data_IF_770354945072
#
_entry.id   IF_770354945072
#
_cell.length_a   1.000
_cell.length_b   1.000
_cell.length_c   1.000
_cell.angle_alpha   90.00
_cell.angle_beta   90.00
_cell.angle_gamma   90.00
#
_symmetry.space_group_name_H-M   'P 1'
#
loop_
_entity.id
_entity.type
_entity.pdbx_description
1 polymer ?
#
# COMPACT_ATOMS: atom_id res chain seq x y z
N UNK A 1 -3.54 26.44 0.60
CA UNK A 1 -4.20 24.96 -0.11
C UNK A 1 -3.49 24.11 0.29
N UNK A 2 -3.82 22.92 1.19
CA UNK A 2 -2.72 21.82 1.15
C UNK A 2 -3.02 21.29 -0.47
N UNK A 3 -2.09 20.88 -0.70
CA UNK A 3 -1.24 20.47 -1.54
C UNK A 3 -1.85 18.63 -1.29
N UNK A 4 -2.68 18.44 -2.40
CA UNK A 4 -3.79 17.43 -2.44
C UNK A 4 -2.27 16.17 -2.39
N UNK A 5 -3.10 15.02 -1.85
CA UNK A 5 -2.30 13.35 -1.76
C UNK A 5 -2.21 12.78 -2.90
N UNK A 6 -1.31 12.59 -3.28
CA UNK A 6 -1.10 11.89 -4.81
C UNK A 6 -1.38 10.46 -4.08
N UNK A 7 -2.06 9.60 -5.24
CA UNK A 7 -2.44 8.16 -4.85
C UNK A 7 -2.40 7.40 -6.12
N UNK A 8 -1.58 6.40 -5.83
CA UNK A 8 -1.85 4.84 -6.72
C UNK A 8 -2.96 4.51 -7.09
N UNK A 9 -3.71 3.60 -6.15
CA UNK A 9 -4.55 3.21 -5.91
C UNK A 9 -5.99 4.33 -6.20
N UNK A 10 -6.82 3.71 -7.37
CA UNK A 10 -7.95 4.49 -7.89
C UNK A 10 -9.27 3.18 -7.67
N UNK A 11 -10.09 4.18 -7.72
CA UNK A 11 -11.41 3.41 -8.29
C UNK A 11 -12.26 3.25 -9.35
N UNK A 12 -12.75 2.44 -9.83
CA UNK A 12 -13.34 2.12 -11.39
C UNK A 12 -14.85 2.01 -11.24
N UNK A 13 -15.41 3.32 -11.34
CA UNK A 13 -17.03 3.30 -10.83
C UNK A 13 -18.05 2.35 -11.53
N UNK A 14 -17.88 1.99 -12.96
CA UNK A 14 -17.91 0.94 -13.91
C UNK A 14 -18.48 -0.26 -13.27
N UNK A 15 -16.71 -0.90 -12.76
CA UNK A 15 -16.85 -2.08 -12.48
C UNK A 15 -17.18 -1.66 -10.98
N UNK A 16 -17.51 -1.24 -10.14
CA UNK A 16 -17.89 -1.22 -8.81
C UNK A 16 -19.38 -1.70 -8.49
N UNK A 17 -19.56 -2.59 -7.41
CA UNK A 17 -20.86 -2.82 -7.18
C UNK A 17 -21.26 -2.70 -5.64
N UNK A 18 -20.30 -2.06 -5.35
CA UNK A 18 -20.95 -1.47 -4.06
C UNK A 18 -20.41 -2.50 -2.69
N UNK A 19 -20.44 -3.61 -2.81
CA UNK A 19 -20.15 -4.57 -2.09
C UNK A 19 -19.28 -4.49 -0.46
N UNK A 20 -19.12 -3.52 -0.09
CA UNK A 20 -18.49 -3.06 1.07
C UNK A 20 -16.99 -3.63 1.32
N UNK A 21 -17.00 -4.95 0.78
CA UNK A 21 -15.32 -5.72 1.09
C UNK A 21 -14.32 -5.01 1.23
N UNK A 22 -14.00 -4.22 -0.11
CA UNK A 22 -12.85 -3.13 0.38
C UNK A 22 -12.91 -2.24 1.35
N UNK A 23 -14.22 -1.51 2.20
CA UNK A 23 -13.85 -0.87 3.29
C UNK A 23 -13.67 -1.24 4.67
N UNK A 24 -14.35 -2.66 4.37
CA UNK A 24 -14.15 -3.53 5.70
C UNK A 24 -12.09 -3.87 5.78
N UNK A 25 -11.45 -4.14 4.84
CA UNK A 25 -10.22 -4.23 4.36
C UNK A 25 -9.49 -3.15 4.52
N UNK A 26 -9.88 -1.96 4.90
CA UNK A 26 -8.81 -0.87 4.66
C UNK A 26 -8.60 -0.53 6.10
N UNK A 27 -7.17 -0.71 6.57
CA UNK A 27 -6.62 -0.58 7.97
C UNK A 27 -6.38 0.95 8.27
N UNK A 28 -6.89 1.77 7.59
CA UNK A 28 -6.62 3.49 7.79
C UNK A 28 -8.18 3.94 7.71
N UNK A 29 -9.56 3.02 7.43
CA UNK A 29 -10.60 3.49 7.11
C UNK A 29 -10.82 4.10 6.39
N UNK A 30 -9.98 4.46 5.07
CA UNK A 30 -9.74 5.28 4.30
C UNK A 30 -11.43 5.17 3.08
N UNK A 31 -11.91 4.25 2.92
CA UNK A 31 -13.22 4.28 1.98
C UNK A 31 -14.41 3.66 2.61
N UNK A 32 -15.31 4.30 1.59
CA UNK A 32 -16.54 4.73 1.58
C UNK A 32 -17.16 3.82 0.88
N UNK A 33 -18.71 3.62 0.82
CA UNK A 33 -19.25 3.34 -0.13
C UNK A 33 -20.81 4.28 -0.04
N UNK A 34 -20.73 5.07 -0.96
CA UNK A 34 -21.67 6.34 -1.35
C UNK A 34 -22.41 6.16 -2.46
N UNK A 35 -23.92 6.06 -2.71
CA UNK A 35 -24.59 5.75 -4.07
C UNK A 35 -24.51 4.40 -4.67
N UNK A 36 -23.87 3.60 -3.90
CA UNK A 36 -23.61 2.52 -4.52
C UNK A 36 -22.16 1.91 -5.42
N UNK A 37 -21.26 3.29 -4.67
CA UNK A 37 -20.07 3.36 -5.52
C UNK A 37 -18.63 3.38 -3.98
N UNK A 38 -17.67 2.85 -4.00
CA UNK A 38 -16.40 3.05 -3.59
C UNK A 38 -15.90 4.42 -3.65
N UNK A 39 -15.40 4.91 -2.33
CA UNK A 39 -14.67 6.67 -2.69
C UNK A 39 -13.83 6.40 -2.02
N UNK A 40 -12.73 7.24 -1.73
CA UNK A 40 -11.62 7.40 -1.22
C UNK A 40 -11.25 8.49 -0.24
N UNK A 41 -10.90 8.40 0.95
CA UNK A 41 -10.68 9.44 1.68
C UNK A 41 -9.46 9.48 1.63
N UNK A 42 -8.60 10.19 0.51
CA UNK A 42 -7.22 11.21 0.31
C UNK A 42 -5.98 10.91 1.84
N UNK A 43 -7.24 11.78 2.68
CA UNK A 43 -5.81 12.00 3.79
C UNK A 43 -5.58 11.09 4.62
N UNK A 44 -6.39 9.52 4.70
CA UNK A 44 -6.45 8.43 4.81
C UNK A 44 -5.65 7.74 4.13
N UNK A 45 -5.42 7.69 3.04
CA UNK A 45 -4.81 6.30 2.24
C UNK A 45 -3.69 6.07 2.12
N UNK A 46 -3.26 4.64 2.70
CA UNK A 46 -1.47 4.47 2.57
C UNK A 46 -1.29 3.65 1.34
N UNK A 47 -1.91 3.87 0.43
CA UNK A 47 -1.30 3.37 -0.94
C UNK A 47 -1.05 1.95 -0.44
N UNK A 48 -1.54 0.93 0.50
CA UNK A 48 -1.10 -0.43 1.08
C UNK A 48 -1.57 -1.37 0.04
N UNK A 49 -2.85 -1.21 -1.13
CA UNK A 49 -3.55 -2.00 -1.98
C UNK A 49 -4.05 -2.98 -1.59
N UNK A 50 -4.36 -3.42 -0.43
CA UNK A 50 -5.66 -4.39 0.09
C UNK A 50 -6.42 -3.95 -0.59
N UNK A 51 -7.44 -3.37 -0.30
CA UNK A 51 -8.77 -3.02 -1.26
C UNK A 51 -8.65 -3.44 -2.51
N UNK A 52 -7.38 -3.56 -3.10
CA UNK A 52 -7.26 -4.32 -4.37
C UNK A 52 -7.38 -5.95 -4.39
N UNK A 53 -6.65 -6.50 -3.63
CA UNK A 53 -6.46 -7.77 -3.03
C UNK A 53 -8.09 -8.56 -2.95
N UNK A 54 -9.02 -7.37 -1.91
CA UNK A 54 -10.09 -8.17 -1.90
C UNK A 54 -10.92 -7.97 -2.74
N UNK A 55 -10.69 -7.24 -3.74
CA UNK A 55 -12.29 -6.87 -4.86
C UNK A 55 -12.37 -7.94 -5.75
N UNK A 56 -13.46 -8.85 -5.69
CA UNK A 56 -13.62 -9.73 -6.63
C UNK A 56 -14.26 -9.25 -7.97
N UNK A 57 -14.35 -7.68 -8.29
CA UNK A 57 -14.96 -7.43 -9.61
C UNK A 57 -13.50 -6.64 -10.28
N UNK A 58 -12.58 -6.61 -9.99
CA UNK A 58 -11.53 -5.55 -10.40
C UNK A 58 -11.85 -4.43 -10.23
N UNK A 59 -12.28 -4.05 -9.70
CA UNK A 59 -12.65 -2.20 -9.48
C UNK A 59 -11.96 -1.47 -8.76
N UNK A 60 -10.48 -1.65 -7.81
CA UNK A 60 -9.54 -1.03 -7.65
C UNK A 60 -8.43 -1.37 -8.30
N UNK A 61 -7.89 -0.39 -9.15
CA UNK A 61 -6.92 -0.62 -9.81
C UNK A 61 -5.70 0.16 -9.11
N UNK A 62 -4.43 0.17 -9.15
CA UNK A 62 -3.05 0.88 -9.08
C UNK A 62 -2.79 1.51 -10.33
N UNK A 63 -2.70 2.93 -10.57
CA UNK A 63 -2.00 3.92 -11.43
C UNK A 63 -0.15 3.10 -11.42
N UNK A 64 0.45 3.07 -12.69
CA UNK A 64 1.73 2.49 -13.10
C UNK A 64 2.11 3.15 -14.48
N UNK A 65 3.31 3.58 -14.33
CA UNK A 65 3.50 3.92 -16.04
C UNK A 65 3.72 2.89 -16.88
N UNK A 66 3.53 3.15 -17.93
CA UNK A 66 3.77 2.06 -19.39
C UNK A 66 4.82 2.20 -19.80
N UNK A 67 5.60 0.81 -20.00
CA UNK A 67 6.49 0.91 -20.88
C UNK A 67 7.18 1.34 -22.18
N UNK A 68 6.06 1.81 -22.85
CA UNK A 68 6.35 2.96 -23.70
C UNK A 68 7.05 4.74 -23.18
N UNK A 69 6.64 4.90 -22.20
CA UNK A 69 7.36 6.08 -21.21
C UNK A 69 9.38 6.06 -21.27
N UNK A 70 9.64 5.21 -21.65
CA UNK A 70 10.93 4.93 -21.54
C UNK A 70 11.35 6.20 -22.86
N UNK A 71 10.56 5.43 -24.09
CA UNK A 71 11.11 6.75 -25.42
C UNK A 71 11.29 7.97 -24.79
N UNK A 72 11.10 8.71 -23.83
CA UNK A 72 10.49 10.51 -23.62
C UNK A 72 12.14 10.42 -23.02
N UNK A 73 13.46 9.55 -23.10
CA UNK A 73 14.58 9.79 -22.52
C UNK A 73 15.75 8.84 -23.34
N UNK A 74 16.76 9.37 -23.85
CA UNK A 74 18.33 9.03 -24.66
C UNK A 74 18.58 7.78 -23.69
N UNK A 75 18.64 7.71 -22.42
CA UNK A 75 19.27 6.32 -22.12
C UNK A 75 18.65 6.32 -21.00
N UNK A 76 18.37 4.63 -20.47
CA UNK A 76 17.09 4.03 -19.93
C UNK A 76 18.27 3.29 -19.06
N UNK A 77 17.49 3.22 -17.54
CA UNK A 77 18.11 2.12 -16.56
C UNK A 77 17.12 1.68 -16.22
N UNK A 78 16.92 0.44 -15.90
CA UNK A 78 15.87 -0.43 -15.31
C UNK A 78 16.45 -0.74 -13.94
N UNK A 79 15.58 -0.25 -12.56
CA UNK A 79 15.69 -0.93 -11.18
C UNK A 79 14.72 -2.46 -11.18
N UNK A 80 15.56 -3.80 -11.32
CA UNK A 80 14.89 -4.65 -10.94
C UNK A 80 14.58 -4.79 -9.32
N UNK A 81 13.74 -4.81 -8.62
CA UNK A 81 13.90 -5.66 -6.80
C UNK A 81 13.79 -7.00 -6.60
N UNK A 82 14.20 -7.38 -5.86
CA UNK A 82 14.59 -8.47 -5.51
C UNK A 82 13.36 -9.50 -5.72
N UNK A 83 12.23 -8.73 -5.27
CA UNK A 83 10.57 -9.35 -5.58
C UNK A 83 10.58 -9.72 -6.86
N UNK A 84 11.03 -9.23 -8.09
CA UNK A 84 11.10 -9.64 -9.14
C UNK A 84 11.41 -11.12 -10.16
N UNK A 85 12.81 -11.03 -9.43
CA UNK A 85 13.39 -12.70 -9.57
C UNK A 85 12.62 -13.51 -8.69
N UNK A 86 11.76 -13.67 -7.88
CA UNK A 86 10.88 -14.31 -7.25
C UNK A 86 9.61 -14.48 -7.85
N UNK A 87 9.29 -13.93 -8.75
CA UNK A 87 8.28 -14.23 -9.92
C UNK A 87 8.24 -15.39 -10.86
N UNK A 88 9.54 -15.52 -11.23
CA UNK A 88 9.75 -16.41 -12.00
C UNK A 88 10.34 -17.98 -11.26
N UNK A 89 10.23 -19.06 -11.89
CA UNK A 89 10.40 -20.34 -11.50
C UNK A 89 12.21 -20.12 -11.42
N UNK A 90 12.50 -20.71 -10.61
CA UNK A 90 13.73 -20.97 -9.71
C UNK A 90 15.04 -21.55 -10.56
N UNK A 91 14.75 -22.09 -12.11
CA UNK A 91 15.84 -22.85 -12.79
C UNK A 91 15.76 -21.59 -14.08
N UNK A 92 15.04 -20.40 -14.10
CA UNK A 92 15.63 -20.15 -14.80
C UNK A 92 16.41 -18.77 -13.76
N UNK A 93 18.06 -18.30 -14.54
CA UNK A 93 18.56 -17.87 -13.80
C UNK A 93 18.96 -15.88 -13.56
N UNK A 94 19.39 -15.10 -13.04
CA UNK A 94 18.72 -14.15 -12.00
C UNK A 94 19.56 -13.38 -13.53
N UNK A 95 20.89 -14.12 -14.11
CA UNK A 95 21.31 -13.13 -15.60
C UNK A 95 20.15 -13.20 -16.84
N UNK A 96 19.67 -14.17 -17.11
CA UNK A 96 18.68 -14.45 -18.05
C UNK A 96 17.14 -13.74 -17.54
N UNK A 97 16.89 -13.63 -16.78
CA UNK A 97 15.78 -12.17 -16.55
C UNK A 97 16.44 -10.89 -16.63
N UNK A 98 17.70 -10.56 -16.43
CA UNK A 98 18.03 -9.35 -16.30
C UNK A 98 18.48 -9.32 -17.99
N UNK A 99 19.26 -10.17 -18.90
CA UNK A 99 18.85 -10.09 -20.27
C UNK A 99 17.63 -9.71 -21.03
N UNK A 100 16.80 -10.23 -20.65
CA UNK A 100 15.39 -10.12 -20.89
C UNK A 100 14.90 -8.85 -20.82
N UNK A 101 15.27 -8.10 -19.89
CA UNK A 101 14.95 -6.46 -19.61
C UNK A 101 15.83 -5.77 -20.15
N UNK A 102 17.01 -5.93 -21.04
CA UNK A 102 17.43 -5.81 -21.69
C UNK A 102 16.89 -5.69 -23.58
N UNK A 103 16.03 -6.50 -23.69
CA UNK A 103 15.15 -6.57 -25.01
C UNK A 103 13.82 -5.80 -24.77
N UNK A 104 13.81 -5.24 -23.57
CA UNK A 104 12.66 -4.70 -23.60
C UNK A 104 13.15 -2.81 -23.74
N UNK A 105 14.15 -2.75 -23.99
CA UNK A 105 14.73 -1.54 -24.55
C UNK A 105 15.23 -0.80 -23.21
N UNK A 106 15.76 -1.23 -22.12
CA UNK A 106 16.55 -0.26 -21.47
C UNK A 106 17.96 -0.76 -21.39
N UNK A 107 18.58 -0.09 -21.75
CA UNK A 107 19.98 0.07 -21.91
C UNK A 107 21.07 -0.38 -20.93
N UNK A 108 20.34 0.00 -19.69
CA UNK A 108 21.23 -0.61 -18.50
C UNK A 108 20.33 -1.21 -17.06
N UNK A 109 20.87 -2.36 -16.68
CA UNK A 109 20.08 -2.93 -15.06
C UNK A 109 21.17 -2.25 -14.28
N UNK A 110 20.71 -2.31 -13.31
CA UNK A 110 21.25 -2.22 -11.75
C UNK A 110 20.22 -2.90 -11.09
N UNK A 111 20.45 -3.90 -9.80
CA UNK A 111 19.56 -4.64 -8.78
C UNK A 111 19.69 -3.76 -8.08
N UNK A 112 18.39 -3.45 -7.22
CA UNK A 112 17.89 -2.80 -6.25
C UNK A 112 18.71 -3.92 -4.77
N UNK A 113 18.86 -4.92 -5.21
CA UNK A 113 19.45 -5.96 -4.20
C UNK A 113 21.17 -5.34 -3.70
N UNK A 114 21.78 -5.08 -4.69
CA UNK A 114 22.76 -4.47 -4.22
C UNK A 114 22.84 -2.89 -3.57
N UNK A 115 21.89 -2.07 -3.49
CA UNK A 115 21.49 -1.07 -2.63
C UNK A 115 21.41 -1.19 -1.59
N UNK A 116 20.22 -2.51 -1.39
CA UNK A 116 19.71 -2.96 -0.17
C UNK A 116 21.02 -3.72 0.68
N UNK A 117 22.31 -4.20 0.20
CA UNK A 117 23.08 -4.30 0.81
C UNK A 117 23.75 -3.35 1.83
N UNK A 118 24.10 -2.34 0.74
CA UNK A 118 24.44 -1.43 1.38
C UNK A 118 23.51 -0.49 2.61
N UNK A 119 22.20 -0.55 2.37
CA UNK A 119 21.42 0.51 3.37
C UNK A 119 21.64 -0.27 4.80
N UNK A 120 21.94 -1.97 4.35
CA UNK A 120 21.44 -2.77 5.48
C UNK A 120 22.93 -2.48 6.33
N UNK A 121 24.17 -2.58 6.00
CA UNK A 121 25.12 -2.14 6.91
C UNK A 121 24.78 -0.47 7.46
N UNK A 122 24.31 0.41 6.86
CA UNK A 122 23.78 1.73 7.19
C UNK A 122 23.09 1.88 8.28
N UNK A 123 21.89 0.95 8.26
CA UNK A 123 20.97 0.36 9.28
C UNK A 123 21.79 -0.31 10.50
N UNK A 124 22.57 -0.89 10.24
CA UNK A 124 23.28 -1.81 11.15
C UNK A 124 24.48 -0.73 12.43
N UNK A 125 24.49 -0.23 11.53
CA UNK A 125 25.70 1.28 12.24
C UNK A 125 25.04 2.00 12.87
N UNK A 126 23.43 2.36 12.12
CA UNK A 126 22.39 3.60 13.26
C UNK A 126 22.49 2.82 14.57
N UNK A 127 22.04 1.34 14.29
CA UNK A 127 21.36 0.69 15.65
C UNK A 127 22.26 0.66 16.24
N UNK A 128 23.61 0.05 16.03
CA UNK A 128 24.55 -0.01 16.81
C UNK A 128 25.34 1.21 17.84
N UNK A 129 24.96 2.68 16.74
CA UNK A 129 25.06 4.02 17.80
C UNK A 129 23.89 4.33 17.88
N UNK A 130 22.97 3.69 18.31
CA UNK A 130 21.62 4.35 18.64
C UNK A 130 21.61 5.08 20.24
N UNK A 131 21.52 6.28 21.08
CA UNK A 131 21.74 6.32 22.06
C UNK A 131 20.34 7.07 22.53
N UNK A 132 19.48 6.81 21.44
CA UNK A 132 18.28 8.12 22.07
C UNK A 132 17.07 7.00 22.31
N UNK A 133 16.55 7.43 23.71
CA UNK A 133 15.65 6.67 24.47
C UNK A 133 14.63 5.37 24.22
N UNK A 134 13.90 5.70 22.89
CA UNK A 134 12.70 4.41 22.76
C UNK A 134 13.54 3.17 22.01
N UNK A 135 12.98 2.43 22.43
CA UNK A 135 12.92 1.06 21.40
C UNK A 135 11.32 -0.02 21.33
N UNK A 136 11.55 -0.70 20.22
CA UNK A 136 12.04 -0.81 18.68
C UNK A 136 12.38 0.38 18.14
N UNK A 137 13.50 0.27 17.20
CA UNK A 137 13.63 1.06 15.79
C UNK A 137 12.78 -0.24 14.88
N UNK A 138 12.24 1.48 14.44
CA UNK A 138 10.90 0.26 13.10
C UNK A 138 12.09 0.73 11.63
N UNK A 139 12.00 0.10 10.87
CA UNK A 139 12.38 0.01 9.42
C UNK A 139 11.48 0.82 8.57
N UNK A 140 12.56 1.69 7.70
CA UNK A 140 11.63 2.85 6.76
C UNK A 140 11.73 2.28 5.25
N UNK A 141 12.28 0.85 4.93
CA UNK A 141 11.60 0.63 3.41
C UNK A 141 10.27 0.72 2.67
N UNK A 142 9.29 0.25 3.71
CA UNK A 142 8.00 0.18 3.07
C UNK A 142 7.22 0.99 3.36
N UNK A 143 6.62 2.18 2.05
CA UNK A 143 6.28 3.19 2.32
C UNK A 143 4.85 3.19 2.63
N UNK A 144 3.70 2.34 2.66
CA UNK A 144 2.62 2.30 3.14
C UNK A 144 2.58 1.85 4.90
N UNK A 145 4.11 1.40 5.11
CA UNK A 145 3.82 1.40 6.90
C UNK A 145 4.29 2.90 7.10
N UNK A 146 5.24 3.69 6.26
CA UNK A 146 5.55 4.87 7.05
C UNK A 146 4.22 5.53 6.74
N UNK A 147 3.79 5.45 5.92
CA UNK A 147 2.18 6.13 5.58
C UNK A 147 1.57 5.72 6.72
N UNK A 148 1.25 4.44 7.77
CA UNK A 148 0.63 4.01 8.64
C UNK A 148 1.38 4.55 9.74
N UNK A 149 2.39 4.73 10.11
CA UNK A 149 3.05 5.15 10.96
C UNK A 149 2.61 7.20 11.36
N UNK A 150 2.72 7.39 10.11
CA UNK A 150 2.00 9.23 10.15
C UNK A 150 0.82 9.13 10.22
N UNK A 151 -0.29 8.10 9.59
CA UNK A 151 -1.80 8.50 10.10
C UNK A 151 -2.39 7.69 11.67
N UNK A 152 -2.01 6.79 11.56
CA UNK A 152 -2.48 6.11 12.83
C UNK A 152 -1.20 6.09 14.46
N UNK A 153 -0.18 6.29 14.20
CA UNK A 153 0.92 5.85 15.21
C UNK A 153 1.74 7.40 15.23
N UNK A 154 1.85 8.36 14.95
CA UNK A 154 2.61 9.72 15.09
C UNK A 154 3.87 9.73 15.79
N UNK A 155 3.27 9.15 17.15
CA UNK A 155 4.18 9.26 18.12
C UNK A 155 5.42 8.23 17.68
N UNK A 156 5.20 7.53 17.04
CA UNK A 156 6.40 6.23 16.61
C UNK A 156 7.19 6.82 15.73
N UNK A 157 7.16 8.35 15.26
CA UNK A 157 7.78 8.55 13.80
C UNK A 157 9.23 8.97 14.29
N UNK A 158 9.33 9.15 15.72
CA UNK A 158 10.76 9.59 16.14
C UNK A 158 11.46 7.81 16.33
N UNK A 159 10.71 6.44 15.80
CA UNK A 159 11.59 5.43 16.02
C UNK A 159 11.77 4.46 14.52
N UNK A 160 11.47 5.66 13.37
CA UNK A 160 11.62 4.99 12.15
C UNK A 160 12.85 5.30 12.44
N UNK A 161 13.93 4.74 11.79
CA UNK A 161 15.92 4.54 11.46
C UNK A 161 15.65 5.95 9.96
N UNK A 162 16.50 6.64 10.43
CA UNK A 162 16.51 7.78 9.06
C UNK A 162 17.70 7.58 8.33
N UNK A 163 16.91 6.42 7.35
CA UNK A 163 17.88 5.83 6.11
C UNK A 163 17.15 6.36 4.91
N UNK A 164 17.64 5.89 3.74
CA UNK A 164 17.25 5.97 2.69
C UNK A 164 17.00 4.40 2.17
N UNK A 165 15.70 4.67 1.51
CA UNK A 165 15.31 3.34 0.78
C UNK A 165 16.49 2.74 -0.49
N UNK A 166 16.34 1.07 -0.69
CA UNK A 166 17.45 0.53 -1.30
C UNK A 166 17.14 1.39 -2.48
N UNK A 167 16.07 1.73 -3.54
CA UNK A 167 15.31 1.80 -4.43
C UNK A 167 16.02 3.30 -4.37
N UNK A 168 16.06 4.66 -3.62
CA UNK A 168 16.14 5.38 -3.92
C UNK A 168 17.82 5.80 -3.84
N UNK A 169 18.66 5.18 -2.68
CA UNK A 169 20.05 4.84 -3.02
C UNK A 169 20.58 4.53 -4.53
N UNK A 170 20.08 3.22 -4.95
CA UNK A 170 20.28 2.77 -6.32
C UNK A 170 19.90 4.21 -7.50
N UNK A 171 19.05 4.76 -7.23
CA UNK A 171 18.76 5.97 -8.29
C UNK A 171 19.97 6.91 -8.33
N UNK A 172 20.40 7.36 -7.66
CA UNK A 172 20.78 8.59 -6.79
C UNK A 172 22.46 8.22 -7.60
N UNK A 173 22.67 6.67 -6.94
CA UNK A 173 23.88 6.10 -7.76
C UNK A 173 24.28 5.85 -9.49
N UNK A 174 22.96 4.92 -9.86
CA UNK A 174 23.22 5.04 -11.31
C UNK A 174 22.98 6.06 -12.05
N UNK A 175 22.20 6.91 -11.50
CA UNK A 175 22.44 8.59 -12.41
C UNK A 175 23.69 9.42 -12.54
N UNK A 176 24.06 8.95 -11.55
CA UNK A 176 25.18 10.22 -11.24
C UNK A 176 26.29 9.24 -11.91
N UNK A 177 26.27 7.87 -11.51
CA UNK A 177 27.68 7.30 -12.79
C UNK A 177 27.26 7.35 -14.15
N UNK A 178 26.08 7.33 -15.00
CA UNK A 178 25.77 7.32 -15.94
C UNK A 178 25.94 8.70 -16.43
N UNK A 179 25.53 10.19 -15.80
CA UNK A 179 25.82 11.38 -16.45
C UNK A 179 27.46 11.29 -16.57
N UNK A 180 28.53 10.76 -15.14
CA UNK A 180 29.83 11.05 -15.55
C UNK A 180 30.33 9.80 -16.67
N UNK A 181 30.47 9.11 -16.96
CA UNK A 181 30.10 8.11 -17.68
C UNK A 181 30.42 8.05 -19.01
N UNK A 182 28.93 8.91 -19.11
CA UNK A 182 28.07 9.21 -20.40
C UNK A 182 28.63 10.55 -21.42
N UNK A 183 28.30 11.59 -20.40
CA UNK A 183 28.59 12.70 -20.64
C UNK A 183 27.02 13.48 -20.86
N UNK A 184 26.09 12.98 -20.45
CA UNK A 184 24.75 12.90 -20.40
C UNK A 184 23.73 14.28 -19.85
N UNK A 185 23.22 15.32 -19.83
CA UNK A 185 22.23 15.47 -18.67
C UNK A 185 21.30 15.03 -18.05
N UNK A 186 21.11 15.29 -16.76
CA UNK A 186 19.83 14.58 -15.66
C UNK A 186 18.67 14.38 -16.71
N UNK A 187 18.50 15.25 -17.22
CA UNK A 187 16.82 14.98 -18.25
C UNK A 187 16.91 14.22 -19.35
N UNK A 188 17.94 13.51 -19.68
CA UNK A 188 18.21 12.62 -21.09
C UNK A 188 18.25 11.28 -20.21
N UNK A 189 18.56 11.11 -18.83
CA UNK A 189 18.55 9.65 -18.31
C UNK A 189 17.41 9.45 -17.80
N UNK A 190 16.63 8.47 -18.07
CA UNK A 190 15.46 7.76 -17.55
C UNK A 190 15.80 6.77 -16.74
N UNK A 191 15.57 7.01 -14.94
CA UNK A 191 15.29 5.70 -14.09
C UNK A 191 14.39 5.35 -13.56
N UNK A 192 14.20 3.93 -13.87
CA UNK A 192 12.72 3.36 -14.11
C UNK A 192 12.82 1.99 -12.60
N UNK A 193 12.03 2.26 -12.03
CA UNK A 193 11.47 0.72 -11.04
C UNK A 193 10.47 0.04 -11.58
N UNK A 194 10.96 -1.29 -11.01
CA UNK A 194 9.61 -2.22 -11.30
C UNK A 194 9.20 -2.53 -10.45
N UNK A 195 7.59 -1.48 -10.16
CA UNK A 195 7.35 -1.53 -8.62
C UNK A 195 6.70 -2.72 -8.65
N UNK A 196 6.70 -3.58 -7.31
CA UNK A 196 5.97 -4.76 -6.63
C UNK A 196 4.59 -4.26 -6.02
N UNK A 197 4.05 -2.97 -5.56
CA UNK A 197 2.85 -2.57 -5.08
C UNK A 197 2.76 -1.16 -5.25
N UNK A 198 1.58 -0.46 -5.19
CA UNK A 198 0.79 0.73 -5.70
C UNK A 198 1.61 1.68 -4.58
N UNK A 199 2.30 1.26 -3.38
CA UNK A 199 2.50 2.23 -2.14
C UNK A 199 3.70 2.79 -3.05
N UNK A 200 4.58 1.83 -3.21
CA UNK A 200 6.21 2.13 -3.53
C UNK A 200 5.95 3.03 -4.95
N UNK A 201 4.95 3.46 -6.09
CA UNK A 201 4.75 4.26 -7.23
C UNK A 201 3.96 5.33 -6.43
N UNK A 202 3.37 5.48 -5.76
CA UNK A 202 2.92 6.58 -4.80
C UNK A 202 3.49 7.34 -4.56
N UNK A 203 4.80 6.64 -3.99
CA UNK A 203 5.86 7.16 -3.26
C UNK A 203 7.22 8.18 -4.41
N UNK A 204 6.96 7.65 -5.45
CA UNK A 204 7.55 8.03 -6.43
C UNK A 204 7.15 9.59 -6.92
N UNK A 205 6.09 9.36 -7.04
CA UNK A 205 5.07 10.71 -7.05
C UNK A 205 5.07 11.66 -6.24
N UNK A 206 4.84 11.44 -5.36
CA UNK A 206 4.86 12.10 -3.47
C UNK A 206 5.56 11.28 -2.55
N UNK A 207 7.17 11.77 -2.45
CA UNK A 207 8.17 11.06 -1.41
C UNK A 207 7.36 11.49 0.10
N UNK A 208 7.34 10.31 0.79
CA UNK A 208 7.31 10.63 2.03
C UNK A 208 8.62 10.39 3.37
N UNK A 209 9.72 10.32 2.59
CA UNK A 209 10.87 9.84 2.87
C UNK A 209 12.26 10.31 2.19
N UNK A 210 12.20 10.81 1.24
CA UNK A 210 12.78 11.43 0.69
C UNK A 210 12.77 13.33 -0.25
N UNK A 211 13.62 13.89 -0.05
CA UNK A 211 13.50 15.29 -0.13
C UNK A 211 13.13 15.25 -1.57
N UNK A 212 14.23 14.41 -2.78
CA UNK A 212 13.83 14.61 -3.78
C UNK A 212 14.02 13.25 -4.56
N UNK A 213 13.30 12.52 -5.66
CA UNK A 213 13.23 11.47 -6.10
C UNK A 213 14.71 11.63 -7.31
N UNK A 214 15.50 10.32 -7.33
CA UNK A 214 15.83 10.69 -8.69
C UNK A 214 15.60 9.56 -9.81
N UNK A 215 14.35 9.14 -9.50
CA UNK A 215 13.51 7.69 -10.10
C UNK A 215 12.75 8.96 -10.98
N UNK A 216 12.21 8.53 -12.24
CA UNK A 216 12.19 8.82 -13.77
C UNK A 216 10.59 8.54 -13.59
N UNK A 217 10.45 7.25 -12.77
CA UNK A 217 9.08 6.49 -13.12
C UNK A 217 9.23 5.22 -12.18
N UNK A 218 7.54 4.40 -12.76
CA UNK A 218 7.85 3.12 -12.05
C UNK A 218 7.07 1.94 -12.65
N UNK A 219 7.26 0.75 -13.18
CA UNK A 219 6.35 0.27 -14.10
C UNK A 219 5.95 -1.16 -13.30
N UNK A 220 4.56 -1.55 -13.11
CA UNK A 220 3.74 -2.43 -12.51
C UNK A 220 4.77 -3.96 -12.90
N UNK A 221 5.26 -4.84 -11.86
CA UNK A 221 5.87 -5.93 -12.41
C UNK A 221 4.63 -6.66 -12.89
N UNK A 222 3.86 -6.78 -12.75
CA UNK A 222 2.89 -7.32 -13.38
C UNK A 222 2.38 -6.90 -14.66
N UNK A 223 2.53 -5.46 -14.93
CA UNK A 223 2.90 -5.23 -16.37
C UNK A 223 3.50 -5.88 -17.67
N UNK A 224 4.94 -5.94 -16.85
CA UNK A 224 5.98 -6.21 -18.15
C UNK A 224 6.45 -7.67 -17.54
N UNK A 225 5.58 -8.41 -16.88
CA UNK A 225 6.05 -9.74 -16.50
C UNK A 225 6.21 -10.64 -17.99
N UNK A 226 4.48 -10.68 -18.50
CA UNK A 226 4.53 -11.19 -19.65
C UNK A 226 4.78 -11.02 -20.86
N UNK A 227 5.90 -9.53 -21.21
CA UNK A 227 6.78 -9.37 -22.16
C UNK A 227 8.11 -9.62 -21.92
N UNK A 228 8.57 -9.49 -20.37
CA UNK A 228 9.77 -10.10 -20.34
C UNK A 228 9.75 -11.99 -20.04
N UNK A 229 8.65 -12.74 -20.09
CA UNK A 229 8.98 -13.95 -20.09
C UNK A 229 8.96 -14.04 -21.69
N UNK A 230 8.52 -13.57 -22.61
CA UNK A 230 8.42 -13.79 -23.83
C UNK A 230 9.79 -13.45 -24.56
N UNK A 231 10.64 -12.59 -23.98
CA UNK A 231 11.88 -11.49 -24.31
C UNK A 231 13.32 -13.05 -23.47
N UNK A 232 12.78 -13.67 -22.36
CA UNK A 232 14.16 -14.52 -22.00
C UNK A 232 14.36 -15.78 -22.75
N UNK A 233 13.52 -15.93 -23.53
CA UNK A 233 13.82 -17.35 -24.41
C UNK A 233 14.85 -16.92 -25.56
N UNK A 234 15.26 -15.12 -26.19
CA UNK A 234 16.01 -14.67 -26.83
C UNK A 234 17.03 -13.71 -26.41
N UNK A 235 17.87 -13.93 -25.40
CA UNK A 235 18.81 -13.49 -24.57
C UNK A 235 19.96 -13.52 -24.99
N UNK A 236 20.56 -13.07 -25.20
CA UNK A 236 22.12 -12.76 -26.28
C UNK A 236 22.67 -12.19 -25.08
N UNK A 237 23.98 -12.48 -24.99
CA UNK A 237 24.64 -12.09 -23.75
C UNK A 237 25.02 -10.86 -22.90
N UNK A 238 24.31 -10.66 -21.54
CA UNK A 238 24.41 -10.13 -21.45
C UNK A 238 25.88 -9.11 -20.74
N UNK A 239 25.53 -8.12 -21.02
CA UNK A 239 26.51 -6.81 -20.49
C UNK A 239 26.86 -7.14 -18.96
N UNK A 240 28.13 -6.53 -18.54
CA UNK A 240 28.33 -6.76 -17.15
C UNK A 240 27.58 -5.97 -16.06
N UNK A 241 27.18 -6.90 -15.68
CA UNK A 241 25.99 -6.94 -14.18
C UNK A 241 26.49 -7.19 -13.00
N UNK A 242 26.19 -6.53 -11.72
CA UNK A 242 26.64 -6.36 -10.75
C UNK A 242 26.03 -7.29 -9.68
N UNK A 243 26.23 -8.44 -9.60
CA UNK A 243 25.47 -9.25 -9.04
C UNK A 243 25.70 -9.13 -7.34
N UNK A 244 24.03 -9.28 -7.01
CA UNK A 244 24.02 -9.00 -5.11
C UNK A 244 24.42 -10.59 -4.59
N UNK A 245 24.73 -10.53 -3.39
CA UNK A 245 24.42 -11.53 -2.48
C UNK A 245 23.23 -11.93 -2.16
N UNK A 246 23.11 -13.14 -1.95
CA UNK A 246 22.31 -13.43 -0.43
C UNK A 246 21.16 -12.68 -0.04
N UNK A 247 21.82 -12.39 0.65
CA UNK A 247 21.66 -10.97 1.59
C UNK A 247 20.67 -9.84 0.87
N UNK A 248 21.22 -9.37 0.16
CA UNK A 248 20.57 -7.99 -0.95
C UNK A 248 19.17 -8.93 -1.76
N UNK A 249 19.55 -10.12 -2.66
CA UNK A 249 18.42 -10.59 -2.78
C UNK A 249 17.56 -11.19 -2.00
N UNK A 250 17.20 -11.13 -0.36
CA UNK A 250 16.55 -12.17 0.32
C UNK A 250 15.78 -10.84 1.00
N UNK A 251 16.25 -9.54 0.63
CA UNK A 251 15.18 -8.29 1.18
C UNK A 251 13.66 -8.21 0.01
N UNK A 252 13.31 -9.18 -0.91
CA UNK A 252 12.30 -9.39 -1.67
C UNK A 252 11.09 -9.99 -0.18
N UNK A 253 11.94 -10.52 0.69
CA UNK A 253 10.73 -11.27 1.13
C UNK A 253 10.81 -11.39 2.79
N UNK A 254 9.97 -11.21 3.50
CA UNK A 254 9.91 -11.34 4.78
C UNK A 254 11.23 -11.55 5.26
N UNK A 255 11.76 -10.83 6.59
CA UNK A 255 12.85 -11.12 7.18
C UNK A 255 14.09 -11.43 6.31
N UNK A 256 14.27 -10.82 5.53
CA UNK A 256 15.39 -10.63 4.34
C UNK A 256 16.45 -9.25 5.02
N UNK A 257 15.29 -8.55 5.23
CA UNK A 257 15.86 -6.71 5.61
C UNK A 257 16.74 -7.17 6.88
N UNK A 258 15.64 -7.82 7.77
CA UNK A 258 16.35 -8.39 9.23
C UNK A 258 17.85 -8.89 9.33
N UNK A 259 18.07 -10.11 8.09
CA UNK A 259 18.79 -11.28 8.14
C UNK A 259 20.12 -10.59 7.55
N UNK A 260 19.83 -9.31 6.64
CA UNK A 260 20.84 -8.38 6.09
C UNK A 260 21.62 -7.45 7.24
N UNK A 261 20.97 -7.27 7.82
CA UNK A 261 21.01 -6.05 9.23
C UNK A 261 21.93 -6.81 9.86
N UNK A 262 21.15 -8.12 10.69
CA UNK A 262 21.57 -8.82 11.47
C UNK A 262 21.85 -8.25 12.80
N UNK A 263 21.01 -7.60 13.07
CA UNK A 263 20.36 -7.85 15.01
C UNK A 263 20.07 -9.02 15.42
N UNK A 264 20.51 -9.20 16.51
CA UNK A 264 19.92 -10.45 17.38
C UNK A 264 18.71 -10.66 18.00
N UNK A 265 18.39 -9.30 18.72
CA UNK A 265 16.82 -8.80 19.20
C UNK A 265 15.64 -7.63 18.16
N UNK A 266 16.26 -9.31 16.92
CA UNK A 266 15.06 -8.60 15.69
C UNK A 266 13.76 -9.07 15.79
N UNK A 267 12.77 -8.06 15.19
CA UNK A 267 11.36 -8.95 14.91
C UNK A 267 11.14 -8.50 13.48
N UNK A 268 10.81 -9.38 12.93
CA UNK A 268 10.47 -9.41 11.06
C UNK A 268 8.27 -9.71 10.92
N UNK A 269 7.79 -8.51 10.93
CA UNK A 269 6.62 -8.55 10.91
C UNK A 269 5.96 -8.56 9.23
N UNK A 270 4.78 -9.12 9.14
CA UNK A 270 4.46 -9.15 7.63
C UNK A 270 3.24 -8.99 7.34
N UNK A 271 2.12 -8.28 6.23
CA UNK A 271 0.74 -8.29 6.26
C UNK A 271 0.33 -7.05 7.02
N UNK A 272 -0.44 -6.10 6.68
CA UNK A 272 -1.02 -4.89 7.34
C UNK A 272 -1.82 -5.14 8.52
N UNK A 273 -2.44 -6.19 9.07
CA UNK A 273 -2.94 -6.28 10.25
C UNK A 273 -2.11 -6.51 11.07
N UNK A 274 -1.07 -7.54 11.32
CA UNK A 274 -0.23 -7.84 12.02
C UNK A 274 0.59 -6.68 12.21
N UNK A 275 0.93 -6.09 11.20
CA UNK A 275 2.31 -4.65 11.01
C UNK A 275 1.42 -3.18 12.27
N UNK A 276 -0.37 -3.30 11.87
CA UNK A 276 -1.30 -2.56 12.74
C UNK A 276 -0.96 -3.01 14.18
N UNK A 277 -1.02 -4.41 14.68
CA UNK A 277 -1.05 -4.87 15.75
C UNK A 277 0.27 -4.69 16.93
N UNK A 278 1.25 -4.79 15.97
CA UNK A 278 3.18 -4.84 16.28
C UNK A 278 2.82 -3.38 16.78
N UNK A 279 2.86 -2.31 15.99
CA UNK A 279 3.12 -1.29 16.01
C UNK A 279 2.01 -0.08 17.03
N UNK A 280 1.17 -0.77 17.58
CA UNK A 280 0.19 -0.32 18.48
C UNK A 280 0.71 -1.01 20.23
N UNK A 281 1.32 -1.94 19.64
CA UNK A 281 2.13 -2.42 21.13
C UNK A 281 3.04 -2.23 21.21
N UNK A 282 3.99 -1.33 20.00
CA UNK A 282 5.36 -0.32 20.34
C UNK A 282 5.12 0.56 20.72
N UNK A 283 3.63 1.36 20.65
CA UNK A 283 3.35 2.81 20.95
C UNK A 283 2.61 2.71 22.31
N UNK A 284 2.27 1.50 22.94
CA UNK A 284 1.64 1.41 24.35
C UNK A 284 3.15 0.84 25.64
N UNK A 285 4.59 0.62 24.90
CA UNK A 285 5.67 0.51 25.07
C UNK A 285 5.78 -0.72 25.97
N UNK A 286 5.39 -1.99 25.13
CA UNK A 286 5.27 -3.41 25.18
C UNK A 286 6.07 -4.26 25.08
N UNK A 287 7.07 -3.95 24.48
CA UNK A 287 8.15 -4.80 22.97
C UNK A 287 9.62 -4.09 23.59
N UNK A 288 9.87 -3.88 25.19
CA UNK A 288 11.28 -3.04 25.52
C UNK A 288 12.39 -3.75 25.26
N UNK A 289 12.60 -5.40 24.35
CA UNK A 289 13.44 -6.14 24.58
C UNK A 289 13.51 -6.41 23.15
N UNK A 290 12.83 -5.68 22.23
CA UNK A 290 13.17 -5.83 20.96
C UNK A 290 14.00 -4.28 20.75
N UNK A 291 14.80 -4.76 19.86
CA UNK A 291 15.97 -3.54 19.50
C UNK A 291 15.96 -3.36 17.84
N UNK A 292 15.09 -3.69 17.26
CA UNK A 292 14.80 -3.86 16.04
C UNK A 292 13.43 -4.34 15.41
N UNK A 293 12.49 -3.73 14.50
CA UNK A 293 11.82 -4.24 13.37
C UNK A 293 11.66 -4.20 12.44
N UNK A 294 11.80 -5.02 11.33
CA UNK A 294 11.20 -5.14 10.15
C UNK A 294 9.97 -5.11 9.89
N UNK A 295 9.15 -4.32 9.13
CA UNK A 295 7.55 -4.46 9.04
C UNK A 295 7.20 -4.34 7.32
N UNK A 296 6.74 -4.82 7.06
CA UNK A 296 6.00 -5.37 5.38
C UNK A 296 4.73 -5.48 5.67
N UNK A 297 3.94 -4.35 5.03
CA UNK A 297 2.93 -4.90 4.70
C UNK A 297 2.22 -5.33 4.02
N UNK A 298 2.94 -6.00 2.93
CA UNK A 298 1.91 -7.15 2.29
C UNK A 298 2.43 -8.42 2.91
N UNK A 299 1.50 -9.72 2.79
CA UNK A 299 1.96 -10.90 3.48
C UNK A 299 2.87 -11.65 2.51
N UNK A 300 4.07 -11.79 3.64
CA UNK A 300 5.15 -12.58 2.59
C UNK A 300 6.69 -11.55 2.06
N UNK A 301 6.20 -10.24 2.52
CA UNK A 301 7.26 -8.90 1.68
C UNK A 301 6.93 -8.68 0.66
N UNK A 302 7.62 -8.14 -0.16
CA UNK A 302 7.32 -7.80 -0.93
C UNK A 302 6.84 -8.55 -2.21
N UNK A 303 6.99 -9.72 -2.24
CA UNK A 303 6.78 -10.87 -3.31
C UNK A 303 5.21 -11.27 -3.34
N UNK A 304 4.63 -10.72 -2.49
CA UNK A 304 2.97 -10.91 -2.10
C UNK A 304 2.90 -9.41 -2.64
N UNK A 305 3.41 -8.61 -3.45
CA UNK A 305 3.16 -7.08 -3.81
C UNK A 305 1.95 -7.48 -4.33
N UNK A 306 0.85 -6.18 -4.22
CA UNK A 306 -0.31 -5.87 -5.12
C UNK A 306 -0.45 -5.92 -6.56
N UNK A 307 0.90 -5.82 -7.18
CA UNK A 307 1.52 -5.47 -8.66
C UNK A 307 2.48 -6.14 -9.11
N UNK A 308 2.73 -7.63 -8.12
CA UNK A 308 3.61 -8.42 -8.83
C UNK A 308 2.50 -9.78 -9.69
N UNK A 309 3.16 -11.11 -10.10
CA UNK A 309 2.81 -11.79 -11.44
C UNK A 309 1.91 -13.08 -10.59
N UNK A 310 3.15 -13.49 -9.76
CA UNK A 310 2.66 -15.34 -9.32
C UNK A 310 2.12 -14.61 -8.00
N UNK A 311 1.69 -16.50 -7.85
CA UNK A 311 1.11 -16.46 -6.07
C UNK A 311 2.24 -15.70 -4.97
N UNK A 312 2.03 -15.96 -4.14
CA UNK A 312 2.99 -15.45 -3.13
C UNK A 312 3.82 -16.45 -2.58
N UNK A 313 3.29 -17.56 -2.39
CA UNK A 313 3.58 -19.09 -1.50
C UNK A 313 4.74 -19.41 -2.98
N UNK A 314 4.24 -19.21 -3.76
CA UNK A 314 5.02 -19.97 -5.28
C UNK A 314 6.37 -18.85 -5.50
N UNK A 315 6.00 -17.53 -5.41
CA UNK A 315 6.88 -16.93 -5.34
C UNK A 315 8.08 -17.18 -3.89
N UNK A 316 7.65 -17.10 -2.78
CA UNK A 316 8.43 -17.88 -2.11
C UNK A 316 9.56 -18.77 -1.77
N UNK A 317 8.39 -19.30 -2.23
CA UNK A 317 9.60 -21.05 -2.47
C UNK A 317 10.55 -20.42 -4.16
N UNK A 318 10.19 -19.95 -4.54
CA UNK A 318 11.31 -19.74 -5.98
C UNK A 318 12.39 -19.05 -5.45
N UNK A 319 11.97 -17.82 -4.27
CA UNK A 319 13.29 -17.06 -4.18
C UNK A 319 14.10 -17.90 -3.11
N UNK A 320 13.34 -18.32 -2.24
CA UNK A 320 14.42 -19.07 -1.05
C UNK A 320 15.20 -20.84 -1.85
N UNK A 321 14.80 -20.98 -3.20
CA UNK A 321 15.39 -21.60 -3.64
C UNK A 321 16.89 -21.35 -4.31
N UNK A 322 16.35 -19.66 -5.11
CA UNK A 322 17.20 -19.07 -5.28
C UNK A 322 18.71 -18.80 -4.47
N UNK A 323 17.82 -18.21 -3.08
CA UNK A 323 18.90 -17.62 -2.33
C UNK A 323 19.53 -18.87 -1.49
N UNK A 324 19.21 -20.35 -1.37
CA UNK A 324 20.49 -21.59 -1.31
C UNK A 324 21.01 -21.68 -2.19
N UNK A 325 21.33 -21.69 -3.69
CA UNK A 325 22.13 -21.74 -4.93
C UNK A 325 23.18 -20.71 -4.45
N UNK A 326 22.80 -19.03 -4.00
CA UNK A 326 23.78 -18.26 -3.86
C UNK A 326 24.57 -18.54 -2.74
N UNK A 327 23.91 -18.91 -1.83
CA UNK A 327 25.12 -18.84 -0.45
C UNK A 327 25.88 -19.90 -0.62
N UNK A 328 26.02 -20.84 -1.01
CA UNK A 328 27.04 -22.46 -2.01
C UNK A 328 27.99 -21.63 -2.32
N UNK A 329 27.86 -20.41 -2.59
CA UNK A 329 28.97 -19.48 -3.55
C UNK A 329 29.46 -18.69 -2.87
N UNK A 330 29.08 -17.92 -1.56
CA UNK A 330 29.31 -17.02 -0.80
C UNK A 330 29.84 -17.10 0.51
N UNK A 331 30.95 -16.81 0.86
CA UNK A 331 31.61 -16.44 2.76
C UNK A 331 30.08 -16.62 3.39
N UNK A 332 30.82 -17.10 4.39
CA UNK A 332 30.09 -17.77 5.60
C UNK A 332 29.85 -16.39 6.43
N UNK A 333 30.46 -15.83 6.47
CA UNK A 333 30.22 -14.07 6.96
C UNK A 333 29.51 -13.33 6.14
N UNK A 334 28.65 -12.47 7.17
CA UNK A 334 27.46 -12.03 5.93
C UNK A 334 28.02 -10.48 5.74
N UNK A 335 28.68 -9.94 6.63
CA UNK A 335 29.56 -8.69 6.09
C UNK A 335 29.90 -9.21 4.79
N UNK A 336 31.17 -9.91 4.74
CA UNK A 336 31.68 -10.20 3.46
C UNK A 336 31.24 -10.62 2.91
N UNK A 337 30.81 -11.45 2.34
CA UNK A 337 29.54 -11.74 1.44
C UNK A 337 28.95 -10.44 0.97
N UNK A 338 28.68 -9.45 1.67
CA UNK A 338 28.41 -8.34 1.13
C UNK A 338 29.07 -7.73 0.66
N UNK A 339 30.13 -7.57 1.17
CA UNK A 339 31.31 -7.14 0.55
C UNK A 339 31.91 -7.53 -0.39
N UNK A 340 31.97 -8.04 -0.89
CA UNK A 340 32.58 -9.03 -2.13
C UNK A 340 31.58 -8.58 -3.35
N UNK A 341 30.10 -8.39 -3.08
CA UNK A 341 28.87 -8.18 -4.05
C UNK A 341 28.86 -6.84 -3.90
N UNK A 342 29.26 -5.80 -3.43
CA UNK A 342 29.73 -4.44 -3.42
C UNK A 342 30.89 -3.80 -4.09
N UNK A 343 30.49 -3.89 -5.33
CA UNK A 343 31.95 -3.21 -6.08
C UNK A 343 31.29 -1.96 -6.33
N UNK A 344 30.11 -1.36 -5.63
CA UNK A 344 30.30 0.21 -6.06
C UNK A 344 30.66 0.99 -4.84
N UNK A 345 31.75 1.63 -4.79
CA UNK A 345 32.16 2.61 -4.28
C UNK A 345 31.51 3.73 -4.81
N UNK A 346 30.57 4.90 -3.66
CA UNK A 346 29.89 5.82 -3.65
C UNK A 346 28.68 5.93 -4.10
N UNK A 347 28.04 5.10 -3.02
CA UNK A 347 26.98 5.14 -2.71
C UNK A 347 26.19 6.37 -1.95
N UNK A 348 25.37 7.20 -1.76
CA UNK A 348 24.93 8.12 -1.00
C UNK A 348 24.42 7.91 0.42
N UNK A 349 25.35 8.66 1.40
CA UNK A 349 25.16 8.28 2.41
C UNK A 349 23.60 9.24 2.49
N UNK A 350 22.94 8.63 3.42
CA UNK A 350 21.48 8.49 3.66
C UNK A 350 21.05 10.17 4.42
N UNK A 351 22.08 10.73 5.02
CA UNK A 351 21.49 11.91 5.71
C UNK A 351 21.32 13.27 5.47
N UNK A 352 21.96 13.14 4.46
CA UNK A 352 21.60 14.68 3.02
C UNK A 352 20.24 14.32 2.39
N UNK A 353 19.63 13.31 2.26
CA UNK A 353 18.58 12.96 0.98
C UNK A 353 17.39 13.08 2.17
N UNK A 354 17.52 11.90 3.29
CA UNK A 354 16.51 11.30 3.98
C UNK A 354 15.31 12.59 4.34
N UNK A 355 14.01 12.76 3.98
CA UNK A 355 13.43 13.68 4.50
C UNK A 355 12.19 13.59 6.05
N UNK A 356 12.20 14.16 7.05
CA UNK A 356 11.90 13.95 8.03
C UNK A 356 10.32 13.98 7.93
N UNK A 357 10.04 12.89 8.15
CA UNK A 357 8.38 12.24 8.50
C UNK A 357 7.91 12.84 9.50
N UNK A 358 6.23 13.77 9.12
CA UNK A 358 6.06 14.31 10.19
C UNK A 358 4.37 13.86 10.15
N UNK A 359 3.75 13.94 10.87
CA UNK A 359 2.14 13.65 11.35
C UNK A 359 1.40 13.81 9.97
N UNK A 360 0.73 12.96 9.87
CA UNK A 360 -0.67 13.34 9.00
C UNK A 360 -2.03 13.42 9.35
N UNK A 361 -2.44 14.14 9.16
CA UNK A 361 -3.90 14.14 10.49
C UNK A 361 -4.91 13.67 9.80
N UNK A 362 -5.38 12.46 10.60
CA UNK A 362 -6.74 11.70 9.67
C UNK A 362 -7.80 12.29 10.12
N UNK A 363 -8.04 12.84 10.92
CA UNK A 363 -9.28 13.37 11.50
C UNK A 363 -9.52 15.24 12.00
N UNK A 364 -9.85 15.87 10.82
CA UNK A 364 -10.06 17.16 10.87
C UNK A 364 -11.16 17.57 10.96
N UNK A 365 -12.05 17.72 12.01
CA UNK A 365 -13.58 17.50 12.39
C UNK A 365 -13.67 19.18 11.41
N UNK A 366 -12.53 20.05 12.12
CA UNK A 366 -13.10 21.51 11.82
C UNK A 366 -11.59 21.94 11.75
N UNK A 367 -11.31 23.62 11.01
CA UNK A 367 -10.18 24.31 10.83
C UNK A 367 -10.35 25.11 12.09
N UNK A 368 -11.72 24.93 13.01
CA UNK A 368 -11.82 26.19 14.02
C UNK A 368 -11.70 25.04 15.27
N UNK A 369 -10.73 24.92 16.10
CA UNK A 369 -10.86 24.62 17.49
C UNK A 369 -11.75 24.09 17.90
N UNK A 370 -12.38 25.01 18.16
CA UNK A 370 -13.86 25.65 19.46
C UNK A 370 -15.58 24.57 18.40
N UNK A 371 -14.82 24.69 17.34
CA UNK A 371 -15.93 24.25 16.27
C UNK A 371 -15.80 22.56 16.32
N UNK A 372 -14.48 22.26 16.19
CA UNK A 372 -13.78 20.94 16.30
C UNK A 372 -14.08 20.11 17.61
N UNK A 373 -14.27 21.03 18.44
CA UNK A 373 -14.78 20.25 19.74
C UNK A 373 -16.10 20.01 19.96
N UNK A 374 -16.82 21.27 19.30
CA UNK A 374 -18.67 20.89 19.70
C UNK A 374 -18.55 19.95 18.72
N UNK A 375 -18.32 19.60 17.28
CA UNK A 375 -18.67 18.57 16.29
C UNK A 375 -17.97 17.11 16.68
N UNK A 376 -16.69 17.09 18.12
CA UNK A 376 -16.36 15.81 18.92
C UNK A 376 -17.54 15.66 19.49
N UNK A 377 -17.97 16.08 20.47
CA UNK A 377 -19.16 16.18 21.07
C UNK A 377 -20.31 15.57 20.80
N UNK A 378 -20.63 16.41 19.68
CA UNK A 378 -22.14 15.61 18.59
C UNK A 378 -21.67 14.74 18.48
N UNK A 379 -20.44 13.88 17.63
CA UNK A 379 -19.67 12.58 17.59
C UNK A 379 -20.10 11.61 18.54
N UNK A 380 -19.77 12.42 19.44
CA UNK A 380 -19.58 11.18 20.65
C UNK A 380 -21.36 11.04 20.92
N UNK A 381 -22.11 11.79 20.94
CA UNK A 381 -23.95 11.58 21.01
C UNK A 381 -23.99 10.80 19.98
N UNK A 382 -24.28 10.71 18.64
CA UNK A 382 -24.06 9.99 17.66
C UNK A 382 -23.57 9.01 17.78
N UNK A 383 -22.80 8.56 17.87
CA UNK A 383 -21.99 6.89 18.47
C UNK A 383 -22.92 6.38 19.40
N UNK A 384 -23.01 6.83 20.54
CA UNK A 384 -23.70 6.49 21.61
C UNK A 384 -25.11 6.15 20.93
N UNK A 385 -25.65 6.60 19.94
CA UNK A 385 -27.35 6.55 19.55
C UNK A 385 -27.10 5.55 18.56
N UNK A 386 -25.74 4.85 18.03
CA UNK A 386 -25.95 3.94 16.93
C UNK A 386 -25.86 2.45 17.87
N UNK A 387 -25.74 1.50 17.29
CA UNK A 387 -25.99 -0.03 17.12
C UNK A 387 -24.82 -0.44 17.95
N UNK A 388 -23.56 0.19 17.41
CA UNK A 388 -22.59 -0.28 17.96
C UNK A 388 -21.94 -2.08 16.69
N UNK A 389 -22.75 -2.22 15.84
CA UNK A 389 -22.42 -3.26 15.60
C UNK A 389 -21.17 -3.27 14.28
N UNK A 390 -20.62 -2.46 13.96
CA UNK A 390 -19.63 -2.20 13.05
C UNK A 390 -19.44 -3.09 12.11
N UNK A 391 -20.95 -3.01 11.26
CA UNK A 391 -21.37 -3.90 10.36
C UNK A 391 -20.79 -3.30 8.69
N UNK A 392 -20.66 -2.11 8.46
CA UNK A 392 -20.48 -1.47 7.53
C UNK A 392 -21.48 -1.57 6.76
N UNK A 393 -22.50 -2.14 6.39
CA UNK A 393 -24.06 -2.06 5.82
C UNK A 393 -24.41 -0.69 5.55
N UNK A 394 -23.61 0.33 6.28
CA UNK A 394 -23.87 2.05 5.90
C UNK A 394 -22.97 2.31 4.88
N UNK A 395 -22.01 1.64 4.46
CA UNK A 395 -20.99 1.83 3.69
C UNK A 395 -19.51 2.53 4.16
N UNK A 396 -20.20 3.06 5.68
CA UNK A 396 -18.58 3.51 6.29
C UNK A 396 -17.99 1.90 6.54
N UNK A 397 -17.04 1.82 7.22
CA UNK A 397 -15.89 0.88 8.04
C UNK A 397 -16.74 0.19 9.52
N UNK A 398 -17.02 1.23 10.25
CA UNK A 398 -17.45 1.13 11.88
C UNK A 398 -18.57 2.13 11.98
N UNK A 399 -19.39 2.34 13.36
CA UNK A 399 -20.18 3.10 13.86
C UNK A 399 -19.82 4.72 14.24
N UNK A 400 -18.20 4.14 14.53
CA UNK A 400 -17.55 5.61 14.91
C UNK A 400 -17.05 6.43 13.33
N UNK A 401 -16.63 5.66 12.41
CA UNK A 401 -16.92 6.66 11.03
C UNK A 401 -18.11 7.00 10.31
N UNK A 402 -19.12 6.31 10.67
CA UNK A 402 -20.32 6.96 10.92
C UNK A 402 -21.29 7.80 11.09
N UNK A 403 -20.67 8.24 12.64
CA UNK A 403 -21.11 9.34 13.67
C UNK A 403 -19.58 10.10 12.77
N UNK A 404 -18.61 10.58 12.24
CA UNK A 404 -18.04 11.36 12.08
C UNK A 404 -18.60 11.37 10.52
N UNK A 405 -19.09 10.82 9.46
CA UNK A 405 -19.32 11.38 8.51
C UNK A 405 -20.86 12.42 8.59
N UNK A 406 -21.70 11.72 9.54
CA UNK A 406 -22.83 12.21 10.11
C UNK A 406 -22.56 14.18 10.65
N UNK A 407 -21.62 13.90 11.57
CA UNK A 407 -21.37 15.58 12.12
C UNK A 407 -20.57 16.58 10.97
N UNK A 408 -20.22 15.49 9.82
CA UNK A 408 -19.33 16.09 8.65
C UNK A 408 -20.47 16.63 7.82
N UNK A 409 -21.66 16.23 7.68
CA UNK A 409 -22.60 16.49 7.00
C UNK A 409 -22.42 15.52 5.72
N UNK A 410 -22.03 14.62 5.39
CA UNK A 410 -21.51 13.17 4.51
C UNK A 410 -22.51 12.28 4.92
N UNK A 411 -23.59 12.29 5.72
CA UNK A 411 -23.88 11.45 6.00
C UNK A 411 -25.04 11.31 6.85
N UNK A 412 -26.48 10.67 7.02
CA UNK A 412 -27.19 10.90 7.97
C UNK A 412 -27.57 9.83 9.43
N UNK A 413 -28.12 9.83 10.42
CA UNK A 413 -28.46 8.51 10.81
C UNK A 413 -29.15 7.40 10.32
N UNK A 414 -29.88 7.28 9.61
CA UNK A 414 -31.14 6.79 8.48
C UNK A 414 -30.03 6.02 7.55
N UNK A 415 -28.71 6.63 7.14
CA UNK A 415 -27.98 5.84 6.44
C UNK A 415 -27.35 4.41 7.34
N UNK A 416 -27.68 4.34 8.62
CA UNK A 416 -27.73 3.11 9.41
C UNK A 416 -28.87 2.29 8.98
N UNK A 417 -29.12 1.25 8.50
CA UNK A 417 -30.08 -0.04 8.34
C UNK A 417 -30.70 0.03 9.81
N UNK A 418 -30.03 -0.11 10.74
CA UNK A 418 -31.17 -0.37 11.97
C UNK A 418 -31.67 0.83 12.69
N UNK A 419 -30.91 2.06 12.08
CA UNK A 419 -31.31 3.18 12.69
C UNK A 419 -33.16 3.50 11.72
N UNK A 420 -32.95 3.15 10.47
CA UNK A 420 -33.81 3.42 9.20
C UNK A 420 -34.90 2.73 9.70
N UNK A 421 -34.68 1.07 10.13
CA UNK A 421 -35.83 0.15 10.42
C UNK A 421 -36.55 0.98 11.49
N UNK A 422 -35.79 1.09 12.73
CA UNK A 422 -36.03 1.66 14.12
C UNK A 422 -37.27 3.04 13.38
N UNK A 423 -37.07 3.80 12.69
CA UNK A 423 -37.78 4.87 12.21
C UNK A 423 -38.69 4.47 11.45
N UNK A 424 -38.45 3.56 10.81
CA UNK A 424 -39.69 3.25 9.55
C UNK A 424 -41.16 2.28 10.70
N UNK A 425 -40.49 1.12 11.68
CA UNK A 425 -41.75 1.03 12.70
C UNK A 425 -42.18 1.93 13.14
N UNK A 426 -41.58 3.36 13.67
CA UNK A 426 -42.14 4.46 14.72
C UNK A 426 -42.72 5.10 13.67
N UNK A 427 -42.90 5.34 12.46
CA UNK A 427 -43.99 5.69 11.84
C UNK A 427 -44.95 4.75 11.41
N UNK A 428 -44.68 3.87 11.17
CA UNK A 428 -45.87 2.67 11.05
C UNK A 428 -47.00 2.84 11.98
N UNK A 429 -46.09 2.28 12.96
CA UNK A 429 -46.60 2.45 14.60
C UNK A 429 -48.00 4.22 14.53
N UNK A 430 -47.17 5.22 13.93
CA UNK A 430 -47.73 6.63 14.31
C UNK A 430 -48.84 6.52 13.20
N UNK A 431 -48.79 5.90 12.09
CA UNK A 431 -49.39 6.55 11.15
C UNK A 431 -50.71 5.25 11.18
N UNK A 432 -50.89 4.10 12.50
CA UNK A 432 -51.87 3.35 12.81
C UNK A 432 -52.35 3.87 13.50
N UNK A 433 -51.83 4.40 14.97
CA UNK A 433 -52.39 5.50 15.61
C UNK A 433 -53.08 6.48 15.23
N UNK A 434 -52.92 7.64 14.30
CA UNK A 434 -53.40 8.10 13.50
C UNK A 434 -55.10 7.59 13.15
N UNK A 435 -54.47 6.53 11.65
CA UNK A 435 -55.83 5.79 11.21
C UNK A 435 -56.90 5.23 12.16
N UNK A 436 -56.69 5.36 13.55
CA UNK A 436 -56.99 4.64 14.85
C UNK A 436 -58.34 6.23 15.05
N UNK A 437 -58.00 7.09 15.04
CA UNK A 437 -58.54 8.15 15.61
C UNK A 437 -59.39 8.90 14.79
N UNK A 438 -59.22 8.88 13.31
CA UNK A 438 -59.94 9.19 12.45
C UNK A 438 -61.27 8.38 11.92
N UNK A 439 -62.67 9.37 12.76
CA UNK A 439 -63.37 8.07 12.53
C UNK A 439 -63.72 7.73 11.40
N UNK A 440 -64.33 6.71 11.73
CA UNK A 440 -64.85 5.70 9.83
C UNK A 440 -66.12 6.59 9.41
N UNK A 441 -65.89 7.34 8.37
CA UNK A 441 -67.19 8.06 7.81
C UNK A 441 -67.54 6.67 7.03
N UNK A 442 -68.66 6.36 7.71
CA UNK A 442 -69.31 5.11 6.69
C UNK A 442 -69.98 5.21 5.05
N UNK A 443 -69.59 6.46 4.79
CA UNK A 443 -69.79 6.82 3.18
C UNK A 443 -68.70 6.36 2.57
N UNK A 444 -67.22 5.54 2.92
CA UNK A 444 -66.54 5.42 2.18
C UNK A 444 -66.86 3.94 1.37
N UNK A 445 -67.90 2.98 1.84
CA UNK A 445 -68.03 1.83 1.84
C UNK A 445 -69.31 0.99 0.79
N UNK A 446 -69.60 2.62 0.20
CA UNK A 446 -70.60 2.40 -1.01
C UNK A 446 -70.31 2.65 -2.13
N UNK A 447 -68.71 2.06 -2.64
CA UNK A 447 -68.99 1.68 -4.03
C UNK A 447 -69.40 0.13 -4.35
N UNK A 448 -70.90 0.06 -4.99
CA UNK A 448 -71.33 -1.58 -5.17
C UNK A 448 -70.85 -1.55 -6.66
N UNK A 449 -70.14 -2.46 -6.43
CA UNK A 449 -69.78 -3.34 -7.58
C UNK A 449 -71.58 -4.00 -8.62
N UNK A 450 -71.69 -3.27 -9.37
CA UNK A 450 -72.02 -3.51 -10.70
C UNK A 450 -72.29 -4.85 -11.13
N UNK A 451 -72.43 -5.79 -10.63
CA UNK A 451 -72.72 -7.07 -11.49
C UNK A 451 -73.54 -7.06 -12.85
N UNK A 452 -72.66 -6.82 -13.86
CA UNK A 452 -73.50 -6.68 -14.98
C UNK A 452 -73.31 -8.18 -15.85
N UNK A 453 -74.06 -9.17 -15.51
CA UNK A 453 -74.68 -10.16 -15.51
C UNK A 453 -75.38 -9.98 -17.42
N UNK A 454 -75.05 -10.04 -18.33
CA UNK A 454 -75.61 -10.38 -19.81
C UNK A 454 -74.65 -11.33 -20.14
N UNK A 455 -74.48 -12.58 -21.00
CA UNK A 455 -75.66 -12.84 -21.38
C UNK A 455 -74.84 -14.37 -22.25
N UNK A 456 -75.65 -15.23 -22.29
CA UNK A 456 -74.91 -16.46 -23.00
C UNK A 456 -75.83 -16.33 -24.50
N UNK A 457 -75.11 -16.85 -25.24
CA UNK A 457 -75.49 -16.94 -26.84
C UNK A 457 -73.96 -17.43 -27.68
N UNK A 458 -74.26 -19.12 -27.97
CA UNK A 458 -73.80 -19.88 -29.27
C UNK A 458 -73.47 -19.08 -30.03
N UNK A 459 -72.17 -19.43 -30.27
CA UNK A 459 -71.90 -20.51 -31.59
C UNK A 459 -70.61 -21.16 -31.55
#
# INVERSE_FOLDING_TARGET
MAEGYIHSVRFVPSKCKGCVTCVKACPTDAIRVRNGKAELIAARCIDCGECMRRCAYHAVEAYSDKLEEIQKYQYNIVLPPPSLYAQFPADISEETIRGGSSNLGFDEIFDVAVASEYISLEIADYIKNYNGGRKPLISCTCPAVLRLIQVKFPELIKQVVPVLPPVEAAAIYVKKEAMERLGLEESQIGVWFLAPCPSKDANIRQSVDVVHTQLSGSIAISEIYGRLMRSIGSVKESKKITAASSYGMGWGCYGGELAAVGVEKGLAVHGIENVYDVLEQISMNKMPDVDYVECSACSGGCIGGPLTAENKFVAEKNLKLRLARMREHEPADRVEAMQQSMVCEGFPKSGAYVKKLVPRPMMQLDDDILEAMKKFEQMEEVLNSLPGLDCGACGAPNCQCLAEDIVQGKATEIDCIFKLRASVKKLAHGMLELARQIPIDNNDFNDNGEENNADKGSN
#
